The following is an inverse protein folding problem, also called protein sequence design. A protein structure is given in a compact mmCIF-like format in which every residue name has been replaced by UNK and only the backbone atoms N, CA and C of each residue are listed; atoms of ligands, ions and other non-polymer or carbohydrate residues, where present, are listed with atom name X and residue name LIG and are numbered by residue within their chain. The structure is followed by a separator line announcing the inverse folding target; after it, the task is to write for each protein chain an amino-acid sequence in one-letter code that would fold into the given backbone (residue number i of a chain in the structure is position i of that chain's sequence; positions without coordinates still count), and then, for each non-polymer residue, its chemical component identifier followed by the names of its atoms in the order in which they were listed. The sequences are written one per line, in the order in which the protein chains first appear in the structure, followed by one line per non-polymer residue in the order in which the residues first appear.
data_IF_598430523398
#
_entry.id   IF_598430523398
#
_cell.length_a   1.000
_cell.length_b   1.000
_cell.length_c   1.000
_cell.angle_alpha   90.00
_cell.angle_beta   90.00
_cell.angle_gamma   90.00
#
_symmetry.space_group_name_H-M   'P 1'
#
loop_
_entity.id
_entity.type
_entity.pdbx_description
1 polymer ?
#
# COMPACT_ATOMS: atom_id res chain seq x y z
N UNK A 1 -10.31 -6.56 8.73
CA UNK A 1 -9.16 -5.58 9.17
C UNK A 1 -10.19 -5.10 9.95
N UNK A 2 -9.57 -4.77 11.56
CA UNK A 2 -11.00 -4.02 12.30
C UNK A 2 -9.61 -3.58 13.61
N UNK A 3 -9.95 -2.70 14.47
CA UNK A 3 -8.98 -1.89 15.54
C UNK A 3 -9.28 -3.02 16.61
N UNK A 4 -9.85 -4.06 16.79
CA UNK A 4 -9.84 -5.03 18.09
C UNK A 4 -8.93 -5.69 18.10
N UNK A 5 -8.60 -6.31 16.55
CA UNK A 5 -7.53 -7.17 15.85
C UNK A 5 -5.92 -6.49 16.07
N UNK A 6 -6.07 -5.41 15.60
CA UNK A 6 -4.99 -4.30 15.84
C UNK A 6 -4.29 -4.12 17.18
N UNK A 7 -5.61 -4.19 18.03
CA UNK A 7 -5.11 -3.92 19.69
C UNK A 7 -4.61 -5.01 20.31
N UNK A 8 -4.87 -5.98 19.86
CA UNK A 8 -4.58 -7.64 20.04
C UNK A 8 -2.92 -7.51 19.50
N UNK A 9 -2.97 -7.41 18.21
CA UNK A 9 -1.15 -7.57 18.03
C UNK A 9 -0.65 -6.48 18.75
N UNK A 10 -0.93 -5.36 19.05
CA UNK A 10 -0.35 -4.36 20.07
C UNK A 10 -0.41 -4.96 21.24
N UNK A 11 -1.22 -4.87 22.20
CA UNK A 11 -1.15 -5.51 23.19
C UNK A 11 -0.91 -6.70 23.88
N UNK A 12 -1.11 -7.98 22.82
CA UNK A 12 -0.52 -9.39 23.26
C UNK A 12 1.01 -9.41 22.43
N UNK A 13 1.11 -8.69 21.49
CA UNK A 13 2.12 -9.47 20.94
C UNK A 13 3.60 -8.22 19.96
N UNK A 14 3.15 -7.18 21.27
CA UNK A 14 4.01 -5.82 21.16
C UNK A 14 4.60 -5.36 20.03
N UNK A 15 3.29 -5.65 18.63
CA UNK A 15 3.41 -4.89 17.08
C UNK A 15 2.77 -3.50 17.30
N UNK A 16 4.12 -2.62 16.74
CA UNK A 16 3.99 -1.31 16.24
C UNK A 16 3.87 -1.16 15.20
N UNK A 17 3.69 -1.81 14.66
CA UNK A 17 3.51 -1.59 12.93
C UNK A 17 3.00 -2.74 12.05
N UNK A 18 1.56 -2.17 11.02
CA UNK A 18 0.87 -2.80 10.42
C UNK A 18 0.95 -2.70 9.26
N UNK A 19 0.71 -3.65 8.25
CA UNK A 19 1.12 -3.31 6.82
C UNK A 19 -0.25 -3.74 6.03
N UNK A 20 -0.48 -3.06 5.19
CA UNK A 20 -1.33 -3.48 4.60
C UNK A 20 -1.56 -3.67 2.93
N UNK A 21 -1.45 -4.99 2.39
CA UNK A 21 -0.97 -5.41 1.49
C UNK A 21 -2.73 -5.07 0.67
N UNK A 22 -2.21 -4.05 -0.89
CA UNK A 22 -2.94 -3.66 -1.90
C UNK A 22 -2.63 -4.57 -2.84
N UNK A 23 -3.00 -5.58 -2.86
CA UNK A 23 -2.86 -6.49 -4.35
C UNK A 23 -3.38 -5.80 -5.79
N UNK A 24 -2.45 -5.12 -6.70
CA UNK A 24 -2.71 -5.08 -7.36
C UNK A 24 -2.84 -5.87 -8.65
N UNK A 25 -2.30 -7.17 -9.15
CA UNK A 25 -2.56 -7.75 -10.00
C UNK A 25 -3.42 -9.22 -9.69
N UNK A 26 -3.56 -9.95 -8.52
CA UNK A 26 -4.13 -10.87 -8.23
C UNK A 26 -5.75 -10.76 -8.81
N UNK A 27 -6.26 -12.40 -8.34
CA UNK A 27 -7.33 -12.35 -8.37
C UNK A 27 -8.74 -11.28 -7.60
N UNK A 28 -9.32 -10.67 -8.03
CA UNK A 28 -9.99 -9.44 -7.42
C UNK A 28 -9.00 -8.20 -6.86
N UNK A 29 -7.99 -8.35 -7.19
CA UNK A 29 -7.32 -7.28 -6.88
C UNK A 29 -7.61 -5.80 -7.49
N UNK A 30 -6.44 -4.81 -7.32
CA UNK A 30 -7.35 -3.50 -7.26
C UNK A 30 -7.11 -3.24 -9.11
N UNK A 31 -6.38 -3.50 -10.16
CA UNK A 31 -6.36 -3.43 -11.50
C UNK A 31 -7.31 -5.11 -12.34
N UNK A 32 -7.41 -5.39 -11.42
CA UNK A 32 -8.05 -7.41 -11.98
C UNK A 32 -9.16 -7.72 -11.43
N UNK A 33 -10.01 -6.46 -11.46
CA UNK A 33 -11.74 -6.90 -10.96
C UNK A 33 -12.06 -6.34 -9.63
N UNK A 34 -11.58 -6.30 -8.52
CA UNK A 34 -11.20 -5.92 -7.31
C UNK A 34 -12.58 -4.51 -7.29
N UNK A 35 -13.00 -4.28 -6.35
CA UNK A 35 -14.28 -3.01 -5.75
C UNK A 35 -12.77 -1.92 -5.48
N UNK A 36 -12.56 -1.08 -6.08
CA UNK A 36 -11.59 -0.09 -5.93
C UNK A 36 -11.54 0.57 -4.53
N UNK A 37 -13.02 1.50 -4.92
CA UNK A 37 -13.38 2.17 -3.76
C UNK A 37 -13.62 1.49 -2.86
N UNK A 38 -14.24 0.41 -2.28
CA UNK A 38 -14.22 -0.51 -1.60
C UNK A 38 -12.54 -1.32 -0.90
N UNK A 39 -12.01 -1.37 -1.63
CA UNK A 39 -10.64 -1.73 -1.40
C UNK A 39 -9.73 -0.78 -0.72
N UNK A 40 -10.08 1.15 -1.62
CA UNK A 40 -9.64 2.05 -0.47
C UNK A 40 -10.66 2.24 0.55
N UNK A 41 -11.48 2.09 0.84
CA UNK A 41 -12.25 1.91 1.91
C UNK A 41 -11.59 1.25 3.32
N UNK A 42 -11.26 0.21 3.30
CA UNK A 42 -10.50 -1.10 3.54
C UNK A 42 -9.06 -0.25 4.22
N UNK A 43 -8.19 0.07 3.17
CA UNK A 43 -6.97 0.76 3.65
C UNK A 43 -7.42 1.77 4.23
N UNK A 44 -8.44 2.70 4.28
CA UNK A 44 -8.58 3.64 5.27
C UNK A 44 -9.10 3.51 6.71
N UNK A 45 -9.92 2.03 6.42
CA UNK A 45 -10.35 1.68 8.04
C UNK A 45 -8.76 1.11 8.67
N UNK A 46 -8.10 0.37 7.81
CA UNK A 46 -6.95 0.48 8.27
C UNK A 46 -5.49 1.47 9.04
N UNK A 47 -5.79 2.20 8.53
CA UNK A 47 -5.12 3.24 8.37
C UNK A 47 -5.76 4.49 9.91
N UNK A 48 -7.06 4.34 9.98
CA UNK A 48 -7.62 4.85 11.02
C UNK A 48 -7.30 4.04 12.31
N UNK A 49 -7.66 2.72 12.28
CA UNK A 49 -7.50 2.14 13.13
C UNK A 49 -5.85 1.87 13.88
N UNK A 50 -4.78 1.73 13.43
CA UNK A 50 -3.64 1.94 13.73
C UNK A 50 -3.58 3.53 13.93
N UNK A 51 -3.36 4.13 13.54
CA UNK A 51 -3.37 5.71 13.88
C UNK A 51 -3.93 5.61 15.82
N UNK A 52 -5.74 5.41 15.40
CA UNK A 52 -6.29 5.56 16.80
C UNK A 52 -5.27 4.89 18.28
N UNK A 53 -4.00 3.60 18.03
CA UNK A 53 -3.42 2.41 18.48
C UNK A 53 -2.31 3.51 18.70
N UNK A 54 -2.13 4.42 17.98
CA UNK A 54 -0.41 4.87 17.97
C UNK A 54 0.46 3.54 17.72
N UNK A 55 -0.05 3.24 16.57
CA UNK A 55 0.67 2.11 15.51
C UNK A 55 0.96 3.18 14.06
N UNK A 56 2.58 2.46 13.92
CA UNK A 56 2.65 3.17 12.23
C UNK A 56 1.60 2.48 11.14
N UNK A 57 1.67 2.39 10.24
CA UNK A 57 1.12 1.47 8.99
C UNK A 57 1.98 1.86 7.77
N UNK A 58 1.67 0.23 7.11
CA UNK A 58 2.54 0.88 6.15
C UNK A 58 1.35 0.40 4.65
N UNK A 59 1.37 1.14 3.83
CA UNK A 59 0.11 1.22 2.19
C UNK A 59 1.64 0.50 1.78
N UNK A 60 1.17 -1.22 1.10
CA UNK A 60 1.77 -1.77 0.25
C UNK A 60 1.05 -1.63 -1.23
N UNK A 61 1.42 -1.15 -1.92
CA UNK A 61 1.15 -1.98 -3.39
C UNK A 61 2.13 -3.00 -3.70
N UNK A 62 1.37 -3.85 -3.56
CA UNK A 62 1.58 -5.81 -3.67
C UNK A 62 1.32 -5.98 -5.00
N UNK A 63 2.66 -5.98 -5.64
CA UNK A 63 3.31 -6.77 -6.79
C UNK A 63 3.53 -7.98 -6.14
N UNK A 64 2.89 -8.59 -6.82
CA UNK A 64 3.01 -10.46 -7.03
C UNK A 64 3.23 -11.01 -8.17
N UNK A 65 1.91 -11.45 -8.49
CA UNK A 65 1.81 -12.24 -9.68
C UNK A 65 1.96 -11.28 -10.95
N UNK A 66 1.79 -10.43 -10.79
CA UNK A 66 2.11 -9.15 -12.34
C UNK A 66 3.29 -9.15 -12.34
N UNK A 67 4.25 -9.49 -11.50
CA UNK A 67 5.52 -9.73 -11.25
C UNK A 67 6.48 -7.75 -11.48
N UNK A 68 6.31 -7.69 -12.57
CA UNK A 68 6.50 -5.92 -12.82
C UNK A 68 5.91 -5.09 -12.29
N UNK A 69 6.32 -3.92 -11.70
CA UNK A 69 5.81 -2.95 -11.63
C UNK A 69 5.21 -1.98 -12.47
N UNK A 70 5.90 -2.33 -13.62
CA UNK A 70 5.43 -1.31 -14.74
C UNK A 70 4.30 -1.86 -15.31
N UNK A 71 3.99 -2.88 -14.76
CA UNK A 71 2.41 -3.51 -15.91
C UNK A 71 1.41 -2.47 -15.52
N UNK A 72 1.11 -2.22 -14.11
CA UNK A 72 0.40 -1.21 -13.69
C UNK A 72 0.45 0.09 -13.09
N UNK A 73 1.65 0.62 -13.55
CA UNK A 73 2.38 1.84 -13.12
C UNK A 73 1.51 3.16 -13.17
N UNK A 74 0.93 3.29 -13.86
CA UNK A 74 -0.24 4.65 -14.05
C UNK A 74 -1.63 4.24 -12.74
N UNK A 75 -1.89 3.40 -12.83
CA UNK A 75 -2.93 3.06 -11.48
C UNK A 75 -2.32 2.65 -10.50
N UNK A 76 -0.97 2.61 -10.32
CA UNK A 76 -0.04 3.44 -8.97
C UNK A 76 -0.14 4.58 -8.73
N UNK A 77 0.26 5.11 -10.09
CA UNK A 77 0.36 6.27 -10.13
C UNK A 77 -0.71 6.92 -9.16
N UNK A 78 -1.52 6.95 -9.46
CA UNK A 78 -2.77 7.59 -9.34
C UNK A 78 -3.10 7.32 -8.03
N UNK A 79 -3.25 5.90 -7.47
CA UNK A 79 -3.60 5.61 -6.16
C UNK A 79 -2.27 5.69 -5.21
N UNK A 80 -1.51 6.18 -5.57
CA UNK A 80 -0.17 7.07 -4.42
C UNK A 80 -0.53 8.16 -4.62
N UNK A 81 -0.87 8.92 -5.64
CA UNK A 81 -1.56 10.46 -5.83
C UNK A 81 -2.47 10.41 -4.51
N UNK A 82 -3.34 9.92 -4.64
CA UNK A 82 -4.48 9.53 -3.69
C UNK A 82 -4.03 9.57 -2.46
N UNK A 83 -3.45 8.76 -1.96
CA UNK A 83 -3.50 8.29 -0.89
C UNK A 83 -2.25 8.74 0.01
N UNK A 84 -1.44 9.99 -0.83
CA UNK A 84 -0.52 10.85 0.05
C UNK A 84 -0.93 11.81 -0.18
N UNK A 85 -1.97 12.46 -0.46
CA UNK A 85 -2.87 13.52 -0.46
C UNK A 85 -3.76 13.38 0.95
N UNK A 86 -4.40 12.14 1.08
CA UNK A 86 -5.47 11.79 1.77
C UNK A 86 -4.75 11.80 2.83
N UNK A 87 -3.62 11.57 3.17
CA UNK A 87 -3.23 10.79 4.40
C UNK A 87 -1.75 11.73 4.32
N UNK A 88 -1.70 13.22 3.99
CA UNK A 88 -0.59 13.91 4.26
C UNK A 88 -0.45 14.47 5.26
N UNK A 89 -1.32 14.70 6.16
CA UNK A 89 -1.25 14.96 7.71
C UNK A 89 -0.83 14.55 8.83
N UNK A 90 -0.44 12.85 8.27
CA UNK A 90 -0.26 11.79 9.10
C UNK A 90 0.98 11.54 9.35
N UNK A 91 1.38 11.24 10.64
CA UNK A 91 2.77 11.10 10.56
C UNK A 91 3.69 9.55 11.07
N UNK A 92 2.07 8.79 10.58
CA UNK A 92 2.63 7.40 10.87
C UNK A 92 2.22 6.44 10.34
N UNK A 93 1.84 6.94 8.59
CA UNK A 93 1.68 6.38 7.55
C UNK A 93 2.77 6.31 6.43
N UNK A 94 3.60 4.92 5.97
CA UNK A 94 4.61 4.62 5.51
C UNK A 94 4.49 4.49 3.67
N UNK A 95 5.00 4.68 3.17
CA UNK A 95 4.19 3.74 1.73
C UNK A 95 5.78 3.28 1.44
N UNK A 96 5.09 1.48 1.11
CA UNK A 96 5.85 0.90 0.05
C UNK A 96 5.23 0.60 -1.86
N UNK A 97 6.64 0.94 -2.44
CA UNK A 97 5.87 1.39 -3.83
C UNK A 97 5.41 0.19 -4.82
N UNK A 98 6.52 -1.20 -4.46
CA UNK A 98 6.24 -2.35 -4.95
C UNK A 98 6.51 -3.62 -3.42
N UNK A 99 6.34 -4.88 -3.53
CA UNK A 99 6.40 -5.36 -2.67
C UNK A 99 7.22 -6.21 -3.38
N UNK A 100 7.03 -7.13 -4.46
CA UNK A 100 8.26 -8.55 -4.40
C UNK A 100 8.41 -8.32 -6.40
N UNK A 101 9.32 -7.35 -6.48
CA UNK A 101 9.06 -7.15 -8.28
C UNK A 101 9.79 -9.18 -9.09
N UNK A 102 9.59 -9.78 -9.62
CA UNK A 102 10.01 -10.67 -9.76
C UNK A 102 10.10 -11.21 -11.34
N UNK A 103 10.35 -12.97 -11.56
CA UNK A 103 9.73 -13.11 -12.99
C UNK A 103 11.39 -12.63 -13.86
N UNK A 104 10.93 -12.17 -14.85
CA UNK A 104 11.72 -11.00 -15.79
C UNK A 104 11.94 -9.89 -15.51
N UNK A 105 11.45 -9.61 -14.52
CA UNK A 105 11.82 -8.18 -14.41
C UNK A 105 12.74 -7.70 -13.97
N UNK A 106 13.71 -6.49 -14.19
CA UNK A 106 14.84 -5.99 -14.39
C UNK A 106 15.15 -4.54 -13.24
N UNK A 107 16.09 -4.89 -12.65
CA UNK A 107 16.71 -3.34 -12.03
C UNK A 107 16.36 -1.90 -12.52
N UNK A 108 16.29 -1.76 -14.13
CA UNK A 108 16.15 -0.99 -14.77
C UNK A 108 14.26 -0.70 -14.73
N UNK A 109 13.90 -1.93 -14.70
CA UNK A 109 12.57 -1.54 -14.78
C UNK A 109 11.51 -1.26 -13.42
N UNK A 110 12.18 -1.57 -12.15
CA UNK A 110 12.19 -1.35 -11.07
C UNK A 110 12.27 0.66 -10.69
N UNK A 111 13.63 0.55 -11.58
CA UNK A 111 14.38 1.73 -10.99
C UNK A 111 13.18 3.25 -11.45
N UNK A 112 13.10 3.13 -12.77
CA UNK A 112 12.44 3.60 -14.23
C UNK A 112 10.73 3.96 -12.79
N UNK A 113 10.40 2.66 -12.33
CA UNK A 113 9.38 3.06 -11.79
C UNK A 113 9.25 3.80 -10.53
N UNK A 114 9.98 3.76 -9.39
CA UNK A 114 10.28 4.54 -8.49
C UNK A 114 10.47 6.01 -8.92
N UNK A 115 11.54 5.87 -9.68
CA UNK A 115 11.42 7.25 -10.23
C UNK A 115 10.23 8.62 -10.90
N UNK A 116 9.13 7.69 -11.02
CA UNK A 116 8.36 7.93 -11.26
C UNK A 116 6.96 8.15 -10.36
N UNK A 117 6.87 6.99 -9.44
CA UNK A 117 6.20 7.48 -7.84
C UNK A 117 6.47 7.64 -6.84
N UNK A 118 7.67 7.77 -6.48
CA UNK A 118 8.09 8.41 -5.24
C UNK A 118 7.98 9.92 -5.51
N UNK A 119 8.44 10.93 -6.69
CA UNK A 119 7.98 12.24 -6.66
C UNK A 119 6.51 12.78 -6.30
N UNK A 120 5.47 11.86 -7.08
CA UNK A 120 4.48 11.33 -6.72
C UNK A 120 3.77 12.02 -4.77
N UNK A 121 4.08 10.65 -4.14
CA UNK A 121 4.33 10.53 -3.13
C UNK A 121 5.27 11.81 -1.84
N UNK A 122 6.16 12.19 -2.45
CA UNK A 122 6.55 13.13 -2.29
C UNK A 122 6.07 14.75 -2.47
N UNK A 123 5.46 14.60 -3.23
CA UNK A 123 4.69 16.49 -3.21
C UNK A 123 4.12 17.34 -1.66
#
# INVERSE_FOLDING_TARGET
MNQDAFQSLRDDMGANLIRIAMYSGENNGYCTGGDQKQLKELVKTGVDAATNLGMYVIIDWHVLGDQNPQTYKEEAKAFFEEMSSLYKDYDNVIYEICNEPNGGTTWADVKSYAEEVIPIIRK
#
